data_IF_359213693903
#
_entry.id   IF_359213693903
#
_cell.length_a   1.000
_cell.length_b   1.000
_cell.length_c   1.000
_cell.angle_alpha   90.00
_cell.angle_beta   90.00
_cell.angle_gamma   90.00
#
_symmetry.space_group_name_H-M   'P 1'
#
loop_
_entity.id
_entity.type
_entity.pdbx_description
1 polymer ?
#
# COMPACT_ATOMS: atom_id res chain seq x y z
N UNK A 1 7.96 -25.56 -58.82
CA UNK A 1 7.42 -25.34 -57.70
C UNK A 1 8.17 -24.89 -56.76
N UNK A 2 8.68 -24.28 -56.22
CA UNK A 2 9.19 -23.74 -54.92
C UNK A 2 8.18 -22.99 -53.64
N UNK A 3 8.18 -23.88 -53.10
CA UNK A 3 7.50 -23.48 -51.50
C UNK A 3 8.26 -22.90 -50.47
N UNK A 4 8.41 -21.18 -50.25
CA UNK A 4 9.05 -20.90 -49.34
C UNK A 4 8.36 -20.77 -48.02
N UNK A 5 8.34 -20.93 -46.82
CA UNK A 5 7.58 -21.32 -45.48
C UNK A 5 8.74 -19.88 -45.10
N UNK A 6 8.03 -18.83 -44.70
CA UNK A 6 8.05 -18.08 -43.75
C UNK A 6 7.75 -18.26 -42.31
N UNK A 7 8.96 -18.27 -41.46
CA UNK A 7 8.81 -18.14 -39.84
C UNK A 7 8.92 -16.68 -39.61
N UNK A 8 8.08 -16.08 -38.87
CA UNK A 8 8.05 -14.95 -38.58
C UNK A 8 8.71 -15.53 -36.68
N UNK A 9 9.66 -15.69 -36.78
CA UNK A 9 10.12 -15.78 -35.04
C UNK A 9 10.64 -14.07 -34.73
N UNK A 10 9.45 -13.60 -34.09
CA UNK A 10 9.86 -12.18 -33.86
C UNK A 10 11.03 -12.34 -32.84
N UNK A 11 11.72 -11.87 -32.42
CA UNK A 11 12.72 -11.99 -31.32
C UNK A 11 11.97 -11.52 -29.90
N UNK A 12 11.79 -12.41 -29.10
CA UNK A 12 11.31 -11.64 -27.85
C UNK A 12 12.55 -10.39 -26.92
N UNK A 13 11.46 -9.56 -27.32
CA UNK A 13 11.50 -8.29 -26.21
C UNK A 13 11.60 -8.15 -25.05
N UNK A 14 13.44 -8.41 -24.13
CA UNK A 14 13.13 -8.71 -22.76
C UNK A 14 13.74 -7.14 -22.66
N UNK A 15 12.24 -6.68 -21.77
CA UNK A 15 12.88 -5.20 -20.81
C UNK A 15 13.68 -5.78 -19.45
N UNK A 16 14.09 -5.12 -19.42
CA UNK A 16 15.34 -4.72 -17.73
C UNK A 16 14.83 -4.42 -16.88
N UNK A 17 14.05 -4.40 -15.80
CA UNK A 17 13.42 -3.78 -14.51
C UNK A 17 14.50 -3.54 -13.65
N UNK A 18 14.99 -2.25 -13.68
CA UNK A 18 16.06 -1.57 -12.56
C UNK A 18 15.72 -1.13 -11.10
N UNK A 19 14.26 -1.17 -11.04
CA UNK A 19 13.30 -0.59 -10.31
C UNK A 19 13.72 -1.22 -8.92
N UNK A 20 13.97 -2.71 -9.01
CA UNK A 20 14.03 -3.68 -8.19
C UNK A 20 12.61 -3.69 -6.90
N UNK A 21 12.56 -3.42 -5.78
CA UNK A 21 11.73 -3.51 -4.78
C UNK A 21 10.68 -2.36 -4.72
N UNK A 22 11.75 -0.96 -5.33
CA UNK A 22 11.44 0.42 -5.29
C UNK A 22 10.66 0.23 -6.06
N UNK A 23 9.36 -0.01 -6.72
CA UNK A 23 8.03 0.27 -7.39
C UNK A 23 7.21 1.31 -6.88
N UNK A 24 6.64 2.34 -7.66
CA UNK A 24 5.63 3.48 -7.18
C UNK A 24 5.85 3.94 -5.93
N UNK A 25 4.94 3.81 -4.72
CA UNK A 25 5.04 4.39 -3.46
C UNK A 25 6.38 4.43 -2.96
N UNK A 26 7.00 3.10 -3.01
CA UNK A 26 7.76 2.48 -2.19
C UNK A 26 9.17 3.33 -3.21
N UNK A 27 9.78 3.63 -3.89
CA UNK A 27 10.22 4.78 -4.37
C UNK A 27 9.87 6.15 -3.77
N UNK A 28 8.85 6.93 -3.90
CA UNK A 28 8.60 8.26 -3.45
C UNK A 28 8.67 8.12 -2.25
N UNK A 29 8.25 7.57 -1.76
CA UNK A 29 8.42 7.82 0.32
C UNK A 29 9.25 7.70 0.53
N UNK A 30 10.55 6.59 -0.06
CA UNK A 30 11.78 6.36 0.39
C UNK A 30 12.92 7.35 0.04
N UNK A 31 12.76 7.90 -1.40
CA UNK A 31 13.53 8.75 -1.55
C UNK A 31 13.21 10.27 -1.48
N UNK A 32 12.28 10.34 -0.37
CA UNK A 32 11.11 11.37 -0.12
C UNK A 32 11.43 12.75 -1.53
N UNK A 33 10.80 12.28 -2.42
CA UNK A 33 9.99 12.47 -3.96
C UNK A 33 8.39 13.00 -3.06
N UNK A 34 8.35 14.98 -3.56
CA UNK A 34 7.35 15.41 -3.54
C UNK A 34 6.52 14.77 -5.15
N UNK A 35 4.79 13.78 -4.23
CA UNK A 35 3.65 13.34 -5.03
C UNK A 35 2.94 14.83 -4.85
N UNK A 36 1.75 14.61 -5.83
CA UNK A 36 0.25 15.30 -5.71
C UNK A 36 -0.38 14.71 -4.71
N UNK A 37 -0.91 13.54 -5.33
CA UNK A 37 -1.61 11.84 -4.18
C UNK A 37 -0.98 11.09 -3.90
N UNK A 38 -0.54 10.99 -2.56
CA UNK A 38 -0.09 9.68 -2.42
C UNK A 38 -0.56 8.42 -2.47
N UNK A 39 0.07 7.59 -2.07
CA UNK A 39 -1.10 6.20 -2.53
C UNK A 39 -1.69 6.07 -1.49
N UNK A 40 -2.75 5.82 -1.37
CA UNK A 40 -4.02 5.51 -1.11
C UNK A 40 -4.75 6.30 -0.47
N UNK A 41 -4.31 7.94 -0.99
CA UNK A 41 -5.28 9.20 -0.59
C UNK A 41 -6.36 8.84 -1.38
N UNK A 42 -7.31 9.03 -0.40
CA UNK A 42 -8.72 9.75 -0.62
C UNK A 42 -9.13 10.87 0.03
N UNK A 43 -10.55 11.35 -0.52
CA UNK A 43 -11.41 12.17 0.07
C UNK A 43 -12.48 11.87 0.41
N UNK A 44 -13.00 12.50 1.69
CA UNK A 44 -14.12 12.14 2.28
C UNK A 44 -15.38 13.21 2.75
N UNK A 45 -16.63 13.16 2.56
CA UNK A 45 -17.46 14.43 2.73
C UNK A 45 -17.74 14.64 3.94
N UNK A 46 -16.93 13.56 4.73
CA UNK A 46 -17.24 13.95 6.35
C UNK A 46 -15.19 13.83 6.79
N UNK A 47 -15.15 13.79 7.99
CA UNK A 47 -14.39 13.60 9.01
C UNK A 47 -14.24 12.15 9.72
N UNK A 48 -12.71 11.76 9.72
CA UNK A 48 -12.77 10.27 10.51
C UNK A 48 -11.42 10.51 11.43
N UNK A 49 -11.79 10.58 12.81
CA UNK A 49 -10.58 10.61 13.64
C UNK A 49 -10.31 8.78 14.07
N UNK A 50 -9.13 8.64 14.04
CA UNK A 50 -8.18 7.35 14.38
C UNK A 50 -8.09 7.59 15.90
N UNK A 51 -8.65 6.36 16.49
CA UNK A 51 -7.76 6.41 18.11
C UNK A 51 -7.46 4.97 18.72
N UNK A 52 -6.91 4.95 19.58
CA UNK A 52 -6.94 3.76 20.55
C UNK A 52 -6.36 2.46 19.85
N UNK A 53 -4.90 2.75 18.69
CA UNK A 53 -4.28 1.62 18.37
C UNK A 53 -3.60 0.88 19.41
N UNK A 54 -4.15 -0.24 18.92
CA UNK A 54 -3.75 -1.94 19.66
C UNK A 54 -3.18 -2.75 18.77
N UNK A 55 -2.38 -3.69 19.21
CA UNK A 55 -1.28 -4.51 18.67
C UNK A 55 -1.70 -5.93 19.62
N UNK A 56 -1.67 -6.93 19.38
CA UNK A 56 -1.74 -8.11 20.15
C UNK A 56 -0.36 -8.52 20.63
N UNK A 57 0.53 -8.07 20.04
CA UNK A 57 1.73 -8.45 20.36
C UNK A 57 2.94 -7.96 19.77
N UNK A 58 3.98 -8.41 20.51
CA UNK A 58 5.27 -7.41 19.87
C UNK A 58 5.03 -7.87 18.43
N UNK A 59 5.98 -7.00 17.38
CA UNK A 59 6.21 -7.73 15.75
C UNK A 59 7.68 -8.10 15.98
N UNK A 60 7.44 -9.71 15.64
CA UNK A 60 8.92 -10.08 15.58
C UNK A 60 9.10 -10.83 13.84
N UNK A 61 10.07 -11.96 13.61
CA UNK A 61 10.37 -12.56 12.53
C UNK A 61 9.05 -13.56 12.83
N UNK A 62 8.15 -13.96 11.76
CA UNK A 62 7.13 -15.11 11.63
C UNK A 62 6.16 -14.77 13.11
N UNK A 63 5.78 -13.44 13.47
CA UNK A 63 4.92 -13.13 14.07
C UNK A 63 3.46 -12.75 13.41
N UNK A 64 2.44 -13.49 13.83
CA UNK A 64 1.18 -12.90 13.49
C UNK A 64 0.57 -11.71 14.43
N UNK A 65 0.74 -10.71 14.36
CA UNK A 65 0.14 -9.94 15.20
C UNK A 65 -1.13 -8.73 14.31
N UNK A 66 -1.99 -9.18 14.94
CA UNK A 66 -3.08 -8.71 15.08
C UNK A 66 -3.58 -6.56 15.39
N UNK A 67 -3.66 -6.10 14.48
CA UNK A 67 -3.83 -4.56 14.87
C UNK A 67 -5.64 -4.11 14.50
N UNK A 68 -5.72 -3.40 15.97
CA UNK A 68 -7.00 -3.08 16.22
C UNK A 68 -7.08 -1.46 16.84
N UNK A 69 -8.09 -0.69 15.97
CA UNK A 69 -7.99 0.83 16.02
C UNK A 69 -9.45 1.15 15.86
N UNK A 70 -9.61 2.19 16.56
CA UNK A 70 -10.86 2.86 16.40
C UNK A 70 -10.96 3.91 15.64
N UNK A 71 -12.27 4.01 14.74
CA UNK A 71 -12.33 5.02 13.76
C UNK A 71 -13.57 5.41 14.22
N UNK A 72 -13.44 7.00 14.13
CA UNK A 72 -14.87 7.71 14.95
C UNK A 72 -14.89 8.64 13.50
N UNK A 73 -16.36 8.91 13.33
CA UNK A 73 -17.03 9.93 12.06
C UNK A 73 -17.16 10.97 13.37
N UNK A 74 -15.84 12.28 12.63
CA UNK A 74 -16.64 13.26 13.41
C UNK A 74 -17.33 14.61 13.03
N UNK A 75 -17.62 14.18 11.45
CA UNK A 75 -18.46 14.94 10.54
C UNK A 75 -19.93 15.00 10.79
N UNK A 76 -20.52 15.35 10.02
CA UNK A 76 -22.06 15.57 10.42
C UNK A 76 -22.19 14.47 8.99
N UNK A 77 -22.09 13.91 8.37
CA UNK A 77 -22.33 13.14 7.48
C UNK A 77 -22.34 11.86 7.74
N UNK A 78 -22.53 11.35 7.21
CA UNK A 78 -22.70 9.29 7.30
C UNK A 78 -21.69 8.99 5.93
N UNK A 79 -20.73 8.70 6.35
CA UNK A 79 -19.42 8.31 5.30
C UNK A 79 -18.65 6.96 5.64
N UNK A 80 -17.76 6.58 4.90
CA UNK A 80 -16.82 5.46 4.80
C UNK A 80 -15.28 6.06 5.31
N UNK A 81 -14.45 5.06 5.85
CA UNK A 81 -13.53 5.73 5.41
C UNK A 81 -12.46 3.84 5.61
N UNK A 82 -10.96 4.15 5.29
CA UNK A 82 -10.77 2.98 4.57
C UNK A 82 -9.25 2.55 5.61
N UNK A 83 -8.52 1.96 6.64
CA UNK A 83 -8.09 2.09 7.32
C UNK A 83 -6.89 1.75 6.40
N UNK A 84 -5.85 1.81 6.23
CA UNK A 84 -4.54 1.16 5.64
C UNK A 84 -3.13 0.86 6.54
N UNK A 85 -2.83 -0.13 6.63
CA UNK A 85 -1.64 -0.36 8.34
C UNK A 85 -0.44 -0.70 7.01
N UNK A 86 0.60 0.14 7.50
CA UNK A 86 2.11 0.22 6.77
C UNK A 86 2.91 -0.45 8.22
N UNK A 87 3.55 -1.54 7.89
CA UNK A 87 4.89 -1.83 8.49
C UNK A 87 6.40 -1.14 8.02
N UNK A 88 7.29 -0.96 8.52
CA UNK A 88 8.83 -0.27 8.10
C UNK A 88 9.87 -1.53 9.00
N UNK A 89 10.49 -1.84 8.28
CA UNK A 89 11.52 -2.64 8.94
C UNK A 89 12.65 -1.89 9.23
N UNK A 90 13.40 -1.68 10.46
CA UNK A 90 13.83 -0.51 11.30
C UNK A 90 16.00 -1.55 10.71
N UNK A 91 15.96 -3.02 10.99
CA UNK A 91 16.97 -3.50 11.30
C UNK A 91 17.46 -4.20 9.93
N UNK A 92 16.63 -4.02 9.03
CA UNK A 92 17.36 -4.78 7.93
C UNK A 92 19.26 -4.16 7.33
N UNK A 93 19.61 -5.39 7.05
CA UNK A 93 20.85 -5.85 6.44
C UNK A 93 20.41 -4.81 4.83
N UNK A 94 18.92 -4.91 4.26
CA UNK A 94 19.15 -4.91 3.06
C UNK A 94 18.15 -3.67 3.09
N UNK A 95 18.66 -2.80 1.90
CA UNK A 95 17.85 -1.63 1.39
C UNK A 95 16.12 -1.76 1.25
N UNK A 96 15.36 -1.47 2.16
CA UNK A 96 13.90 -1.90 2.33
C UNK A 96 13.10 -0.44 1.96
N UNK A 97 12.21 -0.92 1.70
CA UNK A 97 10.94 0.48 1.62
C UNK A 97 10.49 1.07 3.00
N UNK A 98 10.53 2.27 2.87
CA UNK A 98 9.95 2.96 4.58
C UNK A 98 8.64 2.78 4.98
N UNK A 99 7.59 2.43 3.87
CA UNK A 99 6.24 2.10 4.17
C UNK A 99 5.86 1.22 3.28
N UNK A 100 5.62 -0.21 3.85
CA UNK A 100 5.27 -1.40 3.00
C UNK A 100 3.83 -1.79 3.61
N UNK A 101 2.47 -1.63 3.23
CA UNK A 101 0.87 -1.49 3.21
C UNK A 101 1.36 -3.15 3.37
N UNK A 102 0.61 -3.48 4.52
CA UNK A 102 0.36 -5.23 4.76
C UNK A 102 -0.62 -5.87 5.54
N UNK A 103 -1.94 -4.58 5.62
CA UNK A 103 -3.40 -4.87 5.78
C UNK A 103 -4.21 -3.60 5.37
N UNK A 104 -5.33 -3.61 5.20
CA UNK A 104 -6.47 -2.52 4.49
C UNK A 104 -7.68 -3.39 4.91
N UNK A 105 -7.88 -2.11 5.32
CA UNK A 105 -10.27 -2.23 5.27
C UNK A 105 -10.90 -1.72 5.34
N UNK A 106 -11.57 -1.60 4.59
CA UNK A 106 -12.22 -1.06 3.82
C UNK A 106 -13.86 -0.62 3.88
N UNK A 107 -14.15 -1.18 5.24
CA UNK A 107 -15.98 -0.74 5.59
C UNK A 107 -15.60 -0.24 6.85
N UNK A 108 -15.35 0.23 7.50
CA UNK A 108 -15.87 1.01 8.67
C UNK A 108 -17.26 2.42 8.48
N UNK A 109 -18.58 1.28 8.44
CA UNK A 109 -19.56 2.31 8.42
C UNK A 109 -19.95 3.30 9.89
N UNK A 110 -19.93 4.45 9.87
CA UNK A 110 -20.22 5.06 11.22
C UNK A 110 -21.51 5.91 10.75
N UNK A 111 -22.37 5.80 11.26
CA UNK A 111 -23.80 6.39 11.28
C UNK A 111 -23.58 7.58 12.26
N UNK A 112 -23.58 8.73 11.86
CA UNK A 112 -23.75 9.74 12.23
C UNK A 112 -25.33 9.55 13.19
N UNK A 113 -25.22 9.66 14.63
CA UNK A 113 -26.99 10.01 15.51
C UNK A 113 -27.01 10.99 15.14
#
# INVERSE_FOLDING_TARGET
MKTLRLTSTSPARTAKFFTGVFVGYRHYLTYKKKVLFPFGHGLSYTQFEHSNLKLSGKIGKDSTVSVSVTVKNTGKLAGRDVVQVYVRDIVSRLDRPVKELKGFSGQVCVRVL
#
